data_IF_225926314184
#
_entry.id   IF_225926314184
#
_cell.length_a   1.000
_cell.length_b   1.000
_cell.length_c   1.000
_cell.angle_alpha   90.00
_cell.angle_beta   90.00
_cell.angle_gamma   90.00
#
_symmetry.space_group_name_H-M   'P 1'
#
loop_
_entity.id
_entity.type
_entity.pdbx_description
1 polymer ?
#
# COMPACT_ATOMS: atom_id res chain seq x y z
N UNK A 1 8.29 -23.78 15.02
CA UNK A 1 7.02 -24.24 14.43
C UNK A 1 6.98 -22.86 13.45
N UNK A 2 7.07 -22.73 12.03
CA UNK A 2 7.13 -22.22 10.59
C UNK A 2 5.76 -21.37 10.97
N UNK A 3 5.46 -20.27 10.69
CA UNK A 3 4.21 -19.67 10.46
C UNK A 3 4.41 -19.77 8.94
N UNK A 4 3.76 -20.65 8.41
CA UNK A 4 3.47 -20.70 7.05
C UNK A 4 2.15 -19.69 6.53
N UNK A 5 2.21 -18.51 6.08
CA UNK A 5 1.00 -17.98 5.05
C UNK A 5 1.30 -16.05 5.50
N UNK A 6 2.19 -15.47 6.45
CA UNK A 6 2.46 -14.28 6.04
C UNK A 6 3.37 -14.29 4.62
N UNK A 7 3.61 -13.37 3.63
CA UNK A 7 4.85 -13.12 2.65
C UNK A 7 5.46 -12.44 3.43
N UNK A 8 6.82 -12.69 3.64
CA UNK A 8 7.68 -11.93 4.03
C UNK A 8 7.50 -10.42 2.77
N UNK A 9 8.68 -9.47 3.32
CA UNK A 9 8.68 -8.58 2.28
C UNK A 9 8.91 -8.99 0.85
N UNK A 10 10.04 -10.10 0.57
CA UNK A 10 10.06 -10.66 -0.52
C UNK A 10 9.22 -11.61 -1.25
N UNK A 11 8.33 -12.39 -0.63
CA UNK A 11 6.80 -13.01 -1.32
C UNK A 11 5.58 -11.85 -1.07
N UNK A 12 5.78 -10.24 -1.00
CA UNK A 12 4.79 -9.44 -2.01
C UNK A 12 4.80 -10.03 -3.50
N UNK A 13 3.80 -10.36 -3.97
CA UNK A 13 3.49 -11.10 -5.04
C UNK A 13 4.51 -10.47 -6.49
N UNK A 14 5.41 -10.99 -7.11
CA UNK A 14 5.96 -10.01 -8.19
C UNK A 14 4.49 -9.89 -9.21
N UNK A 15 4.29 -8.34 -9.04
CA UNK A 15 2.79 -8.73 -9.95
C UNK A 15 3.56 -8.37 -12.05
N UNK A 16 4.89 -8.50 -11.74
CA UNK A 16 5.36 -8.76 -12.81
C UNK A 16 5.63 -10.27 -13.44
N UNK A 17 5.07 -11.10 -12.53
CA UNK A 17 5.18 -12.88 -12.90
C UNK A 17 4.08 -13.62 -13.88
N UNK A 18 4.77 -13.80 -14.77
CA UNK A 18 3.80 -14.56 -15.75
C UNK A 18 2.50 -15.28 -15.38
N UNK A 19 2.56 -16.03 -14.21
CA UNK A 19 1.59 -16.40 -13.13
C UNK A 19 0.95 -15.65 -12.72
N UNK A 20 1.17 -14.71 -12.43
CA UNK A 20 0.30 -13.51 -11.43
C UNK A 20 -0.24 -12.60 -12.75
N UNK A 21 0.48 -12.64 -13.48
CA UNK A 21 -0.27 -11.61 -14.79
C UNK A 21 -1.58 -12.04 -15.33
N UNK A 22 -1.25 -13.50 -15.46
CA UNK A 22 -2.67 -14.61 -15.89
C UNK A 22 -3.84 -14.57 -14.91
N UNK A 23 -3.35 -14.43 -14.22
CA UNK A 23 -4.35 -14.82 -12.89
C UNK A 23 -5.20 -13.14 -12.65
N UNK A 24 -4.56 -12.48 -12.46
CA UNK A 24 -5.00 -10.96 -13.17
C UNK A 24 -5.92 -10.92 -14.16
N UNK A 25 -5.54 -11.49 -15.29
CA UNK A 25 -6.50 -11.05 -16.29
C UNK A 25 -7.79 -12.05 -16.19
N UNK A 26 -7.48 -13.22 -15.88
CA UNK A 26 -8.74 -13.87 -15.63
C UNK A 26 -9.72 -13.64 -14.54
N UNK A 27 -9.28 -12.44 -13.64
CA UNK A 27 -10.25 -12.33 -13.11
C UNK A 27 -10.60 -10.69 -13.02
N UNK A 28 -10.16 -10.31 -14.48
CA UNK A 28 -10.84 -8.87 -15.11
C UNK A 28 -9.93 -7.49 -14.29
N UNK A 29 -9.10 -7.85 -13.80
CA UNK A 29 -8.53 -7.24 -13.23
C UNK A 29 -7.65 -6.19 -14.17
N UNK A 30 -7.70 -5.06 -14.02
CA UNK A 30 -6.83 -3.93 -14.99
C UNK A 30 -5.36 -4.18 -14.15
N UNK A 31 -4.27 -3.88 -14.10
CA UNK A 31 -2.97 -3.56 -13.40
C UNK A 31 -2.72 -2.32 -14.17
N UNK A 32 -2.41 -1.29 -13.37
CA UNK A 32 -1.81 0.07 -13.79
C UNK A 32 -0.62 -0.03 -13.79
N UNK A 33 0.27 0.55 -14.62
CA UNK A 33 2.00 0.86 -14.44
C UNK A 33 2.50 1.35 -13.63
N UNK A 34 3.26 1.04 -12.68
CA UNK A 34 3.66 1.61 -11.94
C UNK A 34 5.52 1.69 -11.84
N UNK A 35 5.82 3.00 -11.93
CA UNK A 35 7.43 2.98 -11.97
C UNK A 35 8.15 2.34 -10.88
N UNK A 36 9.17 1.81 -11.25
CA UNK A 36 10.07 1.37 -9.91
C UNK A 36 10.58 2.78 -8.86
N UNK A 37 11.03 2.20 -7.46
CA UNK A 37 11.52 2.41 -6.44
C UNK A 37 10.36 4.16 -6.39
N UNK A 38 9.00 4.53 -6.40
CA UNK A 38 8.68 5.24 -6.31
C UNK A 38 7.48 5.51 -4.96
N UNK A 39 7.73 5.58 -4.33
CA UNK A 39 6.37 5.60 -2.82
C UNK A 39 5.92 6.71 -2.44
N UNK A 40 6.56 7.90 -3.73
CA UNK A 40 5.87 9.06 -3.69
C UNK A 40 4.06 8.83 -4.36
N UNK A 41 3.91 7.58 -5.26
CA UNK A 41 2.79 7.37 -6.07
C UNK A 41 2.26 6.47 -5.55
N UNK A 42 2.95 5.75 -4.50
CA UNK A 42 2.18 4.55 -3.90
C UNK A 42 0.99 4.89 -2.51
N UNK A 43 -0.20 4.89 -2.33
CA UNK A 43 -1.08 5.51 -1.56
C UNK A 43 -1.10 4.75 -0.36
N UNK A 44 -0.05 3.34 -0.54
CA UNK A 44 -0.19 2.80 1.07
C UNK A 44 1.31 2.97 1.69
N UNK A 45 1.94 3.83 0.71
CA UNK A 45 3.38 3.76 1.45
C UNK A 45 3.35 5.48 2.11
N UNK A 46 2.36 6.76 1.33
CA UNK A 46 2.32 7.73 1.61
C UNK A 46 1.69 8.29 2.54
N UNK A 47 0.37 7.30 2.81
CA UNK A 47 -0.53 7.78 3.51
C UNK A 47 -1.05 6.71 4.37
N UNK A 48 -1.57 5.12 4.10
CA UNK A 48 -2.20 4.30 5.08
C UNK A 48 -0.89 3.98 5.64
N UNK A 49 0.34 3.42 5.24
CA UNK A 49 1.34 2.93 6.58
C UNK A 49 1.50 3.82 7.55
N UNK A 50 1.79 5.57 7.46
CA UNK A 50 2.10 6.21 8.44
C UNK A 50 0.92 6.32 9.16
N UNK A 51 -0.56 6.18 8.94
CA UNK A 51 -1.57 6.04 9.89
C UNK A 51 -1.36 4.84 10.48
N UNK A 52 -1.08 3.88 10.63
CA UNK A 52 -0.94 2.69 10.66
C UNK A 52 -0.13 2.98 12.06
N UNK A 53 1.57 2.80 11.40
CA UNK A 53 2.66 3.21 12.21
C UNK A 53 2.23 3.89 13.52
N UNK A 54 1.36 5.45 12.80
CA UNK A 54 1.44 6.09 14.33
C UNK A 54 0.22 5.66 15.25
N UNK A 55 -0.71 4.92 14.63
CA UNK A 55 -1.44 4.37 15.71
C UNK A 55 -0.68 3.46 16.79
N UNK A 56 -0.60 2.76 16.07
CA UNK A 56 0.04 1.38 16.75
C UNK A 56 1.36 1.42 17.32
N UNK A 57 1.67 3.00 17.12
CA UNK A 57 3.26 3.46 17.75
C UNK A 57 3.33 2.89 19.31
N UNK A 58 4.52 2.37 19.82
CA UNK A 58 4.55 1.74 21.27
C UNK A 58 4.03 0.37 21.48
N UNK A 59 3.21 -0.06 20.91
CA UNK A 59 2.44 -1.25 21.29
C UNK A 59 3.46 -2.52 20.64
N UNK A 60 3.39 -3.16 21.89
CA UNK A 60 3.91 -4.26 21.76
C UNK A 60 3.13 -5.49 21.66
N UNK A 61 3.26 -6.59 20.26
CA UNK A 61 2.12 -7.36 19.92
C UNK A 61 3.09 -8.87 20.18
N UNK A 62 2.88 -9.97 21.05
CA UNK A 62 3.78 -11.27 21.22
C UNK A 62 3.03 -12.21 20.21
N UNK A 63 2.10 -11.86 19.43
CA UNK A 63 1.52 -13.21 18.60
C UNK A 63 1.48 -12.11 17.24
N UNK A 64 1.46 -13.10 16.10
CA UNK A 64 1.18 -12.00 14.29
C UNK A 64 -0.31 -12.09 14.68
N UNK A 65 -1.24 -12.51 14.88
CA UNK A 65 -2.23 -13.09 15.09
C UNK A 65 -3.56 -11.55 15.89
N UNK A 66 -2.33 -10.97 17.12
CA UNK A 66 -2.88 -10.35 17.28
C UNK A 66 -2.45 -8.40 17.25
N UNK A 67 -1.52 -8.88 16.84
CA UNK A 67 -1.06 -7.64 15.47
C UNK A 67 -2.00 -7.40 14.48
N UNK A 68 -2.77 -8.59 13.70
CA UNK A 68 -3.19 -8.56 12.23
C UNK A 68 -4.71 -7.66 12.89
N UNK A 69 -5.11 -8.37 14.06
CA UNK A 69 -6.20 -7.90 14.49
C UNK A 69 -6.05 -6.21 14.62
N UNK A 70 -5.76 -6.11 15.85
CA UNK A 70 -5.13 -4.33 15.95
C UNK A 70 -5.36 -3.92 14.48
N UNK A 71 -4.21 -4.16 13.42
CA UNK A 71 -4.29 -3.49 12.46
C UNK A 71 -5.41 -3.34 11.25
N UNK A 72 -6.56 -4.41 11.91
CA UNK A 72 -7.95 -4.55 11.15
C UNK A 72 -8.72 -3.68 11.86
N UNK A 73 -8.62 -3.42 13.19
CA UNK A 73 -9.38 -2.99 13.99
C UNK A 73 -9.12 -1.24 13.57
N UNK A 74 -8.15 -1.06 13.51
CA UNK A 74 -7.48 0.50 13.35
C UNK A 74 -8.45 0.88 11.77
N UNK A 75 -7.72 -0.25 10.90
CA UNK A 75 -8.10 0.30 9.49
C UNK A 75 -9.73 0.45 9.24
N UNK A 76 -10.91 -0.34 10.37
CA UNK A 76 -12.17 -0.09 10.15
C UNK A 76 -12.55 1.57 10.56
N UNK A 77 -12.02 1.71 11.35
CA UNK A 77 -11.62 3.51 12.13
C UNK A 77 -11.64 4.38 11.09
N UNK A 78 -11.04 4.34 10.01
CA UNK A 78 -10.56 4.87 8.76
C UNK A 78 -12.05 5.46 8.22
N UNK A 79 -12.41 6.56 8.09
CA UNK A 79 -13.94 7.04 7.31
C UNK A 79 -13.52 6.40 5.48
N UNK A 80 -14.86 6.70 5.10
CA UNK A 80 -15.04 6.42 3.84
C UNK A 80 -14.41 7.39 3.11
N UNK A 81 -14.69 9.14 3.38
CA UNK A 81 -14.22 9.71 3.28
C UNK A 81 -13.15 10.13 2.75
N UNK A 82 -11.98 9.64 3.85
CA UNK A 82 -10.96 9.60 4.02
C UNK A 82 -9.96 9.25 2.96
N UNK A 83 -10.73 7.92 2.49
CA UNK A 83 -10.45 7.09 1.04
C UNK A 83 -10.19 7.98 0.09
N UNK A 84 -11.22 8.58 -0.23
CA UNK A 84 -12.09 9.48 -1.59
C UNK A 84 -10.80 10.86 -1.50
N UNK A 85 -10.58 11.01 -0.54
CA UNK A 85 -9.66 12.16 -0.20
C UNK A 85 -8.52 12.14 -0.85
N UNK A 86 -8.24 10.50 0.01
CA UNK A 86 -6.43 10.41 -0.61
C UNK A 86 -6.22 9.89 -2.18
N UNK A 87 -7.50 9.17 -2.69
CA UNK A 87 -7.20 9.12 -4.21
C UNK A 87 -7.00 10.36 -4.87
N UNK A 88 -7.96 11.15 -4.64
CA UNK A 88 -8.10 12.72 -5.06
C UNK A 88 -6.48 13.13 -5.10
N UNK A 89 -6.07 13.13 -3.51
CA UNK A 89 -4.71 13.70 -3.91
C UNK A 89 -3.63 12.87 -4.33
N UNK A 90 -3.88 11.40 -4.76
CA UNK A 90 -3.15 10.30 -5.76
C UNK A 90 -2.87 10.92 -6.77
N UNK A 91 -4.08 11.18 -7.76
CA UNK A 91 -4.01 12.28 -8.96
C UNK A 91 -3.34 13.19 -8.85
N UNK A 92 -3.33 14.30 -7.81
CA UNK A 92 -2.28 15.40 -8.11
C UNK A 92 -0.82 15.12 -7.78
N UNK A 93 -0.41 14.07 -7.00
CA UNK A 93 1.14 13.65 -6.66
C UNK A 93 1.15 13.37 -8.37
N UNK A 94 0.47 11.95 -9.02
CA UNK A 94 0.93 11.70 -10.33
C UNK A 94 0.95 12.75 -11.49
N UNK A 95 0.31 13.82 -11.56
CA UNK A 95 0.31 15.32 -11.95
C UNK A 95 1.80 15.80 -11.69
N UNK A 96 2.03 16.00 -10.51
CA UNK A 96 3.29 16.45 -10.28
C UNK A 96 4.70 15.97 -10.40
N UNK A 97 4.34 14.25 -10.49
CA UNK A 97 5.57 13.22 -11.04
C UNK A 97 5.60 13.83 -12.45
N UNK A 98 4.52 14.13 -13.33
CA UNK A 98 4.58 14.21 -14.91
C UNK A 98 5.51 15.98 -14.91
N UNK A 99 4.91 16.68 -13.82
CA UNK A 99 5.25 17.84 -14.24
C UNK A 99 7.14 18.04 -13.49
N UNK A 100 7.87 16.99 -12.68
CA UNK A 100 9.04 17.08 -12.25
C UNK A 100 9.51 15.65 -13.03
N UNK A 101 9.31 15.74 -14.24
CA UNK A 101 9.92 14.76 -15.59
C UNK A 101 10.10 13.48 -14.41
N UNK A 102 9.18 12.94 -13.48
CA UNK A 102 9.85 11.58 -12.87
C UNK A 102 10.53 11.63 -11.73
N UNK A 103 11.57 13.27 -11.33
CA UNK A 103 12.35 12.97 -10.42
C UNK A 103 11.07 13.15 -8.48
N UNK A 104 11.66 12.89 -7.73
CA UNK A 104 11.21 12.76 -6.30
C UNK A 104 10.32 14.47 -6.27
N UNK A 105 9.90 14.58 -5.40
CA UNK A 105 9.10 15.43 -4.99
C UNK A 105 8.32 15.37 -3.75
N UNK A 106 8.91 16.39 -3.08
CA UNK A 106 8.46 16.99 -1.46
C UNK A 106 7.22 17.38 -1.39
N UNK A 107 6.34 16.13 -0.41
CA UNK A 107 5.20 17.15 0.37
C UNK A 107 4.05 16.95 -0.54
N UNK A 108 2.82 17.42 0.04
CA UNK A 108 1.49 17.22 -1.01
C UNK A 108 0.95 18.76 0.22
#
# INVERSE_FOLDING_TARGET
MALKGFPTLSQVMKLGSRATTQSLRKLGIQVLPHPAYCPDLAPCDFWLFPILMDRLAGRKFDRILDLAKAVNSELRTIPEEDYHGRFRKWQIRLKRCIKSHGNYFKGL
#
